data_IF_926195247259
#
_entry.id   IF_926195247259
#
_cell.length_a   1.000
_cell.length_b   1.000
_cell.length_c   1.000
_cell.angle_alpha   90.00
_cell.angle_beta   90.00
_cell.angle_gamma   90.00
#
_symmetry.space_group_name_H-M   'P 1'
#
loop_
_entity.id
_entity.type
_entity.pdbx_description
1 polymer ?
#
# COMPACT_ATOMS: atom_id res chain seq x y z
N UNK A 1 14.32 37.31 81.26
CA UNK A 1 15.65 37.33 81.14
C UNK A 1 15.50 37.39 79.67
N UNK A 2 15.59 38.39 78.42
CA UNK A 2 16.54 38.25 77.61
C UNK A 2 15.64 37.58 75.96
N UNK A 3 15.50 37.57 75.07
CA UNK A 3 15.85 38.98 74.21
C UNK A 3 15.39 38.68 72.84
N UNK A 4 14.45 39.77 72.29
CA UNK A 4 14.29 39.03 70.84
C UNK A 4 15.75 39.88 69.76
N UNK A 5 15.81 40.06 69.21
CA UNK A 5 16.02 41.04 67.83
C UNK A 5 15.33 40.00 66.77
N UNK A 6 14.57 40.86 65.26
CA UNK A 6 14.42 41.62 64.71
C UNK A 6 14.70 41.78 63.30
N UNK A 7 14.45 42.34 62.45
CA UNK A 7 15.12 42.40 60.72
C UNK A 7 14.65 41.64 59.48
N UNK A 8 14.61 42.39 58.51
CA UNK A 8 14.04 43.37 57.69
C UNK A 8 13.13 42.82 56.73
N UNK A 9 12.10 43.63 55.60
CA UNK A 9 11.22 43.35 54.76
C UNK A 9 11.94 43.78 53.12
N UNK A 10 10.84 43.03 52.09
CA UNK A 10 11.12 43.77 50.45
C UNK A 10 10.31 42.72 50.37
N UNK A 11 9.37 43.75 49.48
CA UNK A 11 8.74 44.01 48.11
C UNK A 11 9.13 42.78 47.40
N UNK A 12 7.66 42.78 46.80
CA UNK A 12 6.88 43.22 45.99
C UNK A 12 6.37 42.87 44.69
N UNK A 13 5.26 43.25 43.87
CA UNK A 13 4.97 42.63 42.76
C UNK A 13 3.38 42.15 42.21
N UNK A 14 2.56 42.62 42.05
CA UNK A 14 1.82 42.41 41.33
C UNK A 14 1.98 41.88 39.85
N UNK A 15 1.80 40.88 39.69
CA UNK A 15 1.48 40.24 37.78
C UNK A 15 0.24 40.10 37.13
N UNK A 16 -0.05 40.41 36.52
CA UNK A 16 -1.53 40.71 35.86
C UNK A 16 -1.74 39.22 34.73
N UNK A 17 -3.69 39.01 34.86
CA UNK A 17 -4.10 37.65 34.18
C UNK A 17 -3.86 38.20 32.83
N UNK A 18 -3.01 36.89 31.86
CA UNK A 18 -2.46 37.01 30.92
C UNK A 18 -3.70 37.15 30.15
N UNK A 19 -3.52 37.64 29.08
CA UNK A 19 -4.59 38.05 28.23
C UNK A 19 -4.78 36.81 27.13
N UNK A 20 -5.71 36.08 27.12
CA UNK A 20 -5.94 34.95 26.16
C UNK A 20 -6.04 35.52 24.97
N UNK A 21 -5.01 36.06 24.06
CA UNK A 21 -5.03 35.80 22.51
C UNK A 21 -5.65 34.65 21.66
N UNK A 22 -6.99 35.00 21.05
CA UNK A 22 -7.46 34.44 20.32
C UNK A 22 -6.68 34.24 19.21
N UNK A 23 -6.00 33.07 19.00
CA UNK A 23 -5.74 32.67 17.72
C UNK A 23 -6.90 33.02 16.41
N UNK A 24 -6.49 33.07 15.15
CA UNK A 24 -7.63 33.76 14.27
C UNK A 24 -7.76 31.90 14.20
N UNK A 25 -8.86 31.54 13.57
CA UNK A 25 -9.55 30.60 12.89
C UNK A 25 -8.95 30.36 11.87
N UNK A 26 -7.94 29.24 11.49
CA UNK A 26 -7.39 29.01 10.71
C UNK A 26 -8.24 27.90 9.43
N UNK A 27 -9.78 28.71 9.20
CA UNK A 27 -10.13 27.92 7.54
C UNK A 27 -9.19 28.08 6.58
N UNK A 28 -8.43 27.32 6.71
CA UNK A 28 -7.38 26.93 5.60
C UNK A 28 -8.02 25.83 4.82
N UNK A 29 -8.96 26.13 3.39
CA UNK A 29 -9.30 25.30 2.73
C UNK A 29 -7.67 25.08 1.83
N UNK A 30 -7.14 23.59 2.62
CA UNK A 30 -6.08 22.96 2.05
C UNK A 30 -6.94 21.77 1.22
N UNK A 31 -6.95 21.58 -0.30
CA UNK A 31 -6.84 20.83 -1.28
C UNK A 31 -6.09 19.56 -0.29
N UNK A 32 -7.08 18.92 -0.01
CA UNK A 32 -6.18 17.27 0.58
C UNK A 32 -5.32 16.46 -0.64
N UNK A 33 -3.88 17.03 -0.44
CA UNK A 33 -3.64 15.82 -1.39
C UNK A 33 -3.62 14.28 -1.32
N UNK A 34 -4.70 13.75 -1.81
CA UNK A 34 -5.39 12.77 -1.66
C UNK A 34 -4.32 11.82 -1.22
N UNK A 35 -4.57 11.30 0.05
CA UNK A 35 -3.61 10.06 1.05
C UNK A 35 -3.42 8.73 0.53
N UNK A 36 -2.05 8.28 0.54
CA UNK A 36 -1.96 6.60 -0.18
C UNK A 36 -1.10 6.02 1.79
N UNK A 37 -1.21 5.06 1.52
CA UNK A 37 -0.39 4.08 2.77
C UNK A 37 0.27 3.11 2.19
N UNK A 38 1.61 2.83 2.47
CA UNK A 38 1.99 1.68 1.60
C UNK A 38 3.44 1.55 2.76
N UNK A 39 3.40 -0.07 2.48
CA UNK A 39 5.20 -0.32 3.10
C UNK A 39 6.81 0.01 2.01
N UNK A 40 5.78 -0.11 0.45
CA UNK A 40 6.65 0.48 -0.79
C UNK A 40 7.77 1.37 -0.62
N UNK A 41 8.92 1.64 -1.05
CA UNK A 41 9.87 2.77 -1.02
C UNK A 41 8.83 3.92 -1.77
N UNK A 42 9.27 4.84 -1.32
CA UNK A 42 8.28 6.45 -1.76
C UNK A 42 9.45 7.39 -1.84
N UNK A 43 9.25 7.62 -3.49
CA UNK A 43 9.88 8.69 -3.88
C UNK A 43 8.82 10.20 -4.26
N UNK A 44 9.26 11.17 -3.23
CA UNK A 44 8.59 12.40 -3.67
C UNK A 44 8.88 12.91 -4.79
N UNK A 45 8.21 12.60 -5.92
CA UNK A 45 8.23 13.64 -7.27
C UNK A 45 7.93 14.77 -7.31
N UNK A 46 8.16 15.32 -7.70
CA UNK A 46 7.70 17.34 -7.85
C UNK A 46 6.50 17.19 -8.46
N UNK A 47 5.74 18.41 -7.84
CA UNK A 47 4.07 18.31 -7.91
C UNK A 47 2.71 17.55 -7.23
N UNK A 48 3.69 16.98 -6.06
CA UNK A 48 2.60 16.02 -5.22
C UNK A 48 2.42 14.81 -6.04
N UNK A 49 3.34 14.17 -6.64
CA UNK A 49 2.97 13.05 -7.31
C UNK A 49 4.12 12.50 -6.84
N UNK A 50 3.87 11.85 -5.47
CA UNK A 50 4.30 10.32 -5.14
C UNK A 50 5.09 9.28 -6.48
N UNK A 51 6.00 8.59 -6.15
CA UNK A 51 6.38 7.51 -6.96
C UNK A 51 6.69 6.34 -6.18
N UNK A 52 6.02 4.98 -6.04
CA UNK A 52 5.91 4.05 -4.98
C UNK A 52 6.50 2.66 -5.86
N UNK A 53 7.55 2.12 -5.40
CA UNK A 53 8.26 1.20 -5.49
C UNK A 53 8.04 -0.38 -4.53
N UNK A 54 6.94 -1.04 -5.06
CA UNK A 54 6.91 -2.49 -4.56
C UNK A 54 7.55 -3.41 -4.37
N UNK A 55 8.70 -3.53 -3.02
CA UNK A 55 9.58 -5.14 -3.08
C UNK A 55 8.97 -6.09 -2.79
N UNK A 56 9.32 -7.10 -3.03
CA UNK A 56 8.56 -8.64 -2.36
C UNK A 56 8.32 -8.12 -0.96
N UNK A 57 7.12 -8.15 -0.79
CA UNK A 57 6.45 -8.13 0.83
C UNK A 57 5.74 -7.01 0.96
N UNK A 58 5.44 -6.08 0.14
CA UNK A 58 5.30 -4.90 0.15
C UNK A 58 3.77 -4.23 -0.38
N UNK A 59 3.17 -3.37 -0.23
CA UNK A 59 2.08 -3.17 -0.10
C UNK A 59 1.48 -1.48 -0.65
N UNK A 60 0.85 -1.57 -1.55
CA UNK A 60 0.51 0.23 -1.61
C UNK A 60 -1.24 0.51 -1.46
N UNK A 61 -2.16 1.03 -1.12
CA UNK A 61 -3.35 1.77 -1.00
C UNK A 61 -3.58 2.75 -0.72
N UNK A 62 -4.25 3.88 -1.53
CA UNK A 62 -4.60 4.63 -1.86
C UNK A 62 -5.07 5.47 -3.01
N UNK A 63 -5.32 7.05 -2.55
CA UNK A 63 -5.96 7.70 -4.19
C UNK A 63 -5.05 8.77 -4.33
N UNK A 64 -5.13 9.42 -5.70
CA UNK A 64 -4.11 10.82 -6.00
C UNK A 64 -3.51 10.35 -7.62
N UNK A 65 -2.98 11.27 -7.67
CA UNK A 65 -2.01 11.58 -9.13
C UNK A 65 -0.42 10.50 -8.59
N UNK A 66 -0.56 9.01 -8.05
CA UNK A 66 0.55 8.63 -7.34
C UNK A 66 0.69 7.59 -8.77
N UNK A 67 2.22 7.14 -8.96
CA UNK A 67 2.50 6.02 -9.66
C UNK A 67 2.84 4.73 -9.13
N UNK A 68 2.52 3.30 -8.46
CA UNK A 68 2.89 2.23 -7.95
C UNK A 68 3.29 1.54 -9.25
N UNK A 69 4.57 1.20 -8.69
CA UNK A 69 5.98 -0.08 -9.99
C UNK A 69 6.20 -1.29 -8.92
N UNK A 70 6.36 -2.43 -9.56
CA UNK A 70 6.98 -3.22 -8.89
C UNK A 70 7.68 -4.29 -10.18
N UNK A 71 8.74 -5.45 -9.81
CA UNK A 71 9.38 -6.41 -10.83
C UNK A 71 8.79 -7.09 -10.22
N UNK A 72 8.50 -8.11 -11.34
CA UNK A 72 8.22 -9.70 -10.65
C UNK A 72 8.89 -10.80 -11.84
N UNK A 73 9.08 -11.74 -10.62
CA UNK A 73 9.48 -13.04 -11.60
C UNK A 73 8.37 -13.94 -11.31
N UNK A 74 8.78 -15.06 -10.04
CA UNK A 74 7.84 -15.97 -9.85
C UNK A 74 6.95 -15.65 -8.90
N UNK A 75 7.01 -14.27 -8.35
CA UNK A 75 6.28 -13.70 -7.35
C UNK A 75 4.65 -13.12 -8.33
N UNK A 76 3.62 -12.79 -7.59
CA UNK A 76 2.31 -12.19 -8.41
C UNK A 76 1.98 -11.04 -7.60
N UNK A 77 1.36 -10.45 -8.65
CA UNK A 77 0.90 -9.17 -8.12
C UNK A 77 -0.51 -8.68 -8.56
N UNK A 78 -1.31 -8.62 -7.57
CA UNK A 78 -2.52 -8.13 -7.74
C UNK A 78 -2.57 -6.53 -7.75
N UNK A 79 -3.48 -6.20 -8.84
CA UNK A 79 -3.84 -4.74 -8.60
C UNK A 79 -5.46 -4.61 -8.56
N UNK A 80 -6.52 -3.66 -7.83
CA UNK A 80 -7.54 -3.21 -7.58
C UNK A 80 -7.77 -1.95 -7.74
N UNK A 81 -8.43 -1.58 -8.78
CA UNK A 81 -9.17 -0.19 -8.96
C UNK A 81 -10.02 0.44 -9.00
N UNK A 82 -10.49 1.27 -8.25
CA UNK A 82 -12.14 2.07 -8.47
C UNK A 82 -12.31 3.21 -9.13
N UNK A 83 -12.47 2.92 -10.69
CA UNK A 83 -12.38 4.29 -11.23
C UNK A 83 -13.77 5.47 -10.67
N UNK A 84 -14.60 4.59 -9.96
CA UNK A 84 -15.42 5.69 -9.03
C UNK A 84 -14.87 6.35 -8.63
N UNK A 85 -14.37 6.08 -7.59
CA UNK A 85 -13.51 6.43 -6.65
C UNK A 85 -11.97 7.11 -6.25
N UNK A 86 -11.16 6.74 -7.95
CA UNK A 86 -9.84 6.71 -7.62
C UNK A 86 -9.20 6.22 -6.95
N UNK A 87 -9.37 5.03 -6.52
CA UNK A 87 -9.02 4.49 -5.16
C UNK A 87 -8.38 3.41 -5.65
N UNK A 88 -6.96 2.69 -5.73
CA UNK A 88 -6.35 1.94 -6.09
C UNK A 88 -5.62 1.48 -4.93
N UNK A 89 -5.36 -0.52 -5.02
CA UNK A 89 -4.54 -1.26 -4.24
C UNK A 89 -3.85 -2.16 -4.98
N UNK A 90 -2.46 -2.08 -4.36
CA UNK A 90 -1.32 -2.70 -5.50
C UNK A 90 -0.06 -3.81 -4.30
N UNK A 91 -0.41 -4.76 -4.31
CA UNK A 91 0.70 -5.84 -3.52
C UNK A 91 1.60 -6.64 -4.47
N UNK A 92 2.43 -7.02 -3.92
CA UNK A 92 3.54 -7.55 -4.47
C UNK A 92 3.95 -8.92 -3.26
N UNK A 93 3.03 -10.05 -4.30
CA UNK A 93 3.20 -11.55 -3.16
C UNK A 93 4.13 -12.57 -3.58
N UNK A 94 4.72 -12.89 -2.19
CA UNK A 94 5.64 -13.72 -2.67
C UNK A 94 5.19 -15.59 -2.33
N UNK A 95 4.20 -15.79 -2.20
CA UNK A 95 3.81 -16.88 -1.60
C UNK A 95 2.35 -17.29 -1.45
N UNK A 96 1.67 -18.39 -1.71
CA UNK A 96 0.32 -18.21 -1.90
C UNK A 96 -0.38 -18.27 -0.80
N UNK A 97 0.10 -19.08 0.00
CA UNK A 97 -0.87 -19.29 1.47
C UNK A 97 0.47 -19.04 2.85
N UNK A 98 0.02 -18.97 3.72
CA UNK A 98 1.15 -18.96 4.71
C UNK A 98 1.07 -20.20 5.79
N UNK A 99 2.75 -20.77 5.53
CA UNK A 99 2.51 -22.43 6.38
C UNK A 99 1.92 -22.46 7.77
N UNK A 100 1.02 -23.41 8.15
CA UNK A 100 1.04 -23.74 9.04
C UNK A 100 1.99 -24.56 10.05
N UNK A 101 2.23 -24.39 11.49
CA UNK A 101 0.93 -23.21 12.47
C UNK A 101 1.50 -21.86 12.38
N UNK A 102 0.86 -20.86 12.46
CA UNK A 102 0.78 -19.39 12.69
C UNK A 102 1.66 -18.81 13.79
N UNK A 103 3.00 -18.88 13.27
CA UNK A 103 3.98 -18.16 13.96
C UNK A 103 3.65 -16.47 13.89
N UNK A 104 2.86 -16.16 14.96
CA UNK A 104 2.43 -14.53 15.32
C UNK A 104 2.11 -13.79 14.16
N UNK A 105 0.38 -13.19 14.86
CA UNK A 105 0.41 -12.11 13.45
C UNK A 105 1.05 -11.10 13.17
N UNK A 106 2.10 -10.74 12.70
CA UNK A 106 2.64 -9.73 12.58
C UNK A 106 1.71 -9.27 11.14
N UNK A 107 1.39 -8.38 10.47
CA UNK A 107 0.87 -8.10 9.38
C UNK A 107 1.76 -8.20 8.25
N UNK A 108 1.44 -9.23 7.47
CA UNK A 108 2.64 -9.51 5.90
C UNK A 108 1.39 -9.75 4.96
N UNK A 109 0.56 -8.54 5.08
CA UNK A 109 -0.02 -8.23 4.01
C UNK A 109 0.30 -8.67 2.58
N UNK A 110 1.51 -7.99 2.19
CA UNK A 110 1.89 -8.76 0.94
C UNK A 110 2.84 -9.85 1.06
N UNK A 111 2.66 -10.34 1.66
CA UNK A 111 3.56 -12.00 1.87
C UNK A 111 3.01 -12.96 1.37
N UNK A 112 1.75 -13.08 1.40
CA UNK A 112 0.72 -14.05 1.21
C UNK A 112 -0.73 -13.69 0.00
N UNK A 113 -0.88 -14.36 -1.46
CA UNK A 113 -1.45 -14.11 -1.90
C UNK A 113 -2.83 -13.73 -1.26
N UNK A 114 -3.31 -14.80 -0.66
CA UNK A 114 -4.72 -14.70 0.07
C UNK A 114 -4.70 -13.87 1.00
N UNK A 115 -3.78 -13.79 2.05
CA UNK A 115 -3.89 -12.74 3.02
C UNK A 115 -3.73 -11.05 2.46
N UNK A 116 -2.99 -11.08 1.34
CA UNK A 116 -3.38 -9.66 0.48
C UNK A 116 -4.91 -9.47 -0.29
N UNK A 117 -5.49 -10.18 -0.54
CA UNK A 117 -6.50 -10.48 -1.43
C UNK A 117 -7.67 -9.94 0.22
N UNK A 118 -7.45 -10.45 0.68
CA UNK A 118 -8.50 -10.34 1.79
C UNK A 118 -8.21 -9.22 2.96
N UNK A 119 -7.12 -8.21 2.88
CA UNK A 119 -6.53 -7.11 3.12
C UNK A 119 -7.33 -6.19 2.26
N UNK A 120 -6.88 -6.27 1.42
CA UNK A 120 -7.66 -5.15 -0.07
C UNK A 120 -8.85 -4.91 0.22
N UNK A 121 -9.86 -6.33 -0.31
CA UNK A 121 -10.88 -6.06 -0.22
C UNK A 121 -11.74 -5.78 0.95
N UNK A 122 -11.20 -5.72 2.32
CA UNK A 122 -11.56 -4.63 3.37
C UNK A 122 -11.55 -3.82 3.47
N UNK A 123 -9.98 -2.91 2.83
CA UNK A 123 -9.96 -1.56 2.47
C UNK A 123 -10.97 -1.34 1.40
N UNK A 124 -11.28 -1.82 0.70
CA UNK A 124 -12.00 -1.19 -0.24
C UNK A 124 -13.81 -1.83 0.11
N UNK A 125 -13.98 -2.35 0.90
CA UNK A 125 -14.89 -2.72 1.60
C UNK A 125 -15.48 -1.17 2.37
N UNK A 126 -14.20 -1.00 3.28
CA UNK A 126 -14.57 0.43 4.09
C UNK A 126 -14.29 1.34 3.75
N UNK A 127 -14.29 1.59 2.56
CA UNK A 127 -14.77 2.70 1.48
C UNK A 127 -16.13 3.11 0.87
N UNK A 128 -16.80 1.67 1.30
CA UNK A 128 -18.13 1.29 0.47
C UNK A 128 -18.25 1.37 -1.15
N UNK A 129 -16.82 0.38 -1.70
CA UNK A 129 -16.31 0.16 -2.83
C UNK A 129 -16.56 -1.56 -2.80
N UNK A 130 -17.84 -1.77 -3.82
CA UNK A 130 -18.13 -3.41 -3.62
C UNK A 130 -16.96 -4.17 -4.82
N UNK A 131 -16.76 -5.15 -4.20
CA UNK A 131 -15.70 -5.71 -5.09
C UNK A 131 -15.66 -5.59 -7.14
N UNK A 132 -17.48 -6.05 -7.20
CA UNK A 132 -17.54 -6.15 -8.21
C UNK A 132 -17.65 -5.02 -9.13
N UNK A 133 -17.64 -3.46 -8.62
CA UNK A 133 -17.47 -2.68 -9.13
C UNK A 133 -15.69 -2.28 -9.14
N UNK A 134 -15.04 -2.96 -9.13
CA UNK A 134 -13.29 -2.81 -9.22
C UNK A 134 -12.44 -3.02 -10.10
N UNK A 135 -12.08 -2.64 -10.92
CA UNK A 135 -11.38 -3.16 -12.34
C UNK A 135 -9.78 -3.89 -11.61
N UNK A 136 -9.91 -5.54 -11.45
CA UNK A 136 -8.96 -6.05 -11.20
C UNK A 136 -7.63 -6.39 -12.38
N UNK A 137 -6.96 -6.66 -11.91
CA UNK A 137 -5.17 -7.22 -12.70
C UNK A 137 -4.52 -8.11 -12.32
N UNK A 138 -4.25 -9.46 -12.68
CA UNK A 138 -3.05 -10.08 -11.86
C UNK A 138 -1.60 -10.04 -13.14
N UNK A 139 -0.79 -9.91 -12.45
CA UNK A 139 0.45 -10.07 -13.29
C UNK A 139 1.41 -10.89 -12.55
N UNK A 140 2.75 -11.09 -13.31
CA UNK A 140 3.79 -12.00 -12.78
C UNK A 140 3.89 -13.67 -12.71
N UNK A 141 4.03 -14.37 -11.84
CA UNK A 141 3.68 -15.81 -11.70
C UNK A 141 4.82 -16.72 -12.80
N UNK A 142 5.98 -15.93 -13.14
CA UNK A 142 6.98 -16.50 -13.97
C UNK A 142 7.63 -17.53 -13.58
N UNK A 143 7.73 -19.11 -14.10
CA UNK A 143 8.15 -20.04 -13.50
C UNK A 143 9.32 -20.84 -14.28
N UNK A 144 10.67 -20.54 -13.56
CA UNK A 144 11.52 -21.38 -13.75
C UNK A 144 11.33 -22.95 -13.95
N UNK A 145 11.91 -23.63 -14.87
CA UNK A 145 12.00 -25.19 -15.29
C UNK A 145 11.23 -26.00 -14.20
N UNK A 146 11.58 -25.50 -12.72
CA UNK A 146 11.35 -27.13 -11.70
C UNK A 146 10.27 -26.33 -10.47
N UNK A 147 10.58 -25.02 -10.31
CA UNK A 147 9.50 -23.93 -9.51
C UNK A 147 8.03 -23.42 -9.69
N UNK A 148 6.96 -24.57 -8.84
CA UNK A 148 5.79 -24.30 -9.08
C UNK A 148 5.32 -23.29 -8.30
N UNK A 149 6.12 -22.70 -7.51
CA UNK A 149 5.72 -21.33 -6.65
C UNK A 149 4.88 -20.55 -7.77
N UNK A 150 5.46 -19.83 -8.76
CA UNK A 150 4.74 -19.11 -9.97
C UNK A 150 3.74 -19.42 -10.47
N UNK A 151 3.00 -20.61 -10.71
CA UNK A 151 1.83 -21.31 -10.88
C UNK A 151 1.21 -21.46 -9.75
N UNK A 152 1.84 -21.69 -8.45
CA UNK A 152 0.96 -21.86 -7.10
C UNK A 152 0.45 -20.32 -6.77
N UNK A 153 1.07 -19.36 -6.81
CA UNK A 153 0.76 -18.15 -6.40
C UNK A 153 -0.27 -17.39 -7.31
N UNK A 154 -0.33 -18.16 -8.44
CA UNK A 154 -1.88 -17.89 -9.98
C UNK A 154 -2.65 -18.35 -9.23
N UNK A 155 -2.57 -19.40 -9.30
CA UNK A 155 -3.81 -20.34 -8.95
C UNK A 155 -4.44 -19.73 -8.02
N UNK A 156 -3.77 -19.50 -6.41
CA UNK A 156 -3.86 -18.87 -5.26
C UNK A 156 -4.97 -17.66 -5.69
N UNK A 157 -4.43 -17.08 -6.61
CA UNK A 157 -5.02 -15.27 -7.02
C UNK A 157 -6.34 -15.74 -7.29
N UNK A 158 -6.71 -16.88 -8.32
CA UNK A 158 -7.53 -16.87 -9.34
C UNK A 158 -8.97 -17.74 -8.28
N UNK A 159 -8.89 -18.82 -8.04
CA UNK A 159 -9.56 -19.48 -6.74
C UNK A 159 -10.13 -18.27 -5.34
N UNK A 160 -9.19 -17.58 -5.22
CA UNK A 160 -9.79 -16.29 -4.40
C UNK A 160 -10.68 -15.46 -4.75
N UNK A 161 -10.16 -15.31 -6.33
CA UNK A 161 -11.40 -14.49 -7.07
C UNK A 161 -12.70 -15.06 -7.57
N UNK A 162 -12.25 -16.09 -7.57
CA UNK A 162 -13.49 -16.83 -8.27
C UNK A 162 -14.54 -17.25 -7.58
N UNK A 163 -13.94 -17.42 -5.64
CA UNK A 163 -15.03 -17.60 -4.44
C UNK A 163 -15.61 -16.58 -4.44
N UNK A 164 -15.45 -14.89 -4.83
CA UNK A 164 -15.47 -13.85 -4.70
C UNK A 164 -16.90 -13.35 -5.68
N UNK A 165 -17.00 -14.37 -6.86
CA UNK A 165 -17.62 -14.13 -7.98
C UNK A 165 -16.81 -12.90 -8.80
N UNK A 166 -15.68 -12.51 -9.18
CA UNK A 166 -15.15 -11.27 -9.60
C UNK A 166 -13.93 -12.11 -10.44
N UNK A 167 -13.76 -11.85 -11.42
CA UNK A 167 -12.77 -11.73 -12.54
C UNK A 167 -12.17 -10.87 -13.06
N UNK A 168 -10.76 -11.45 -13.07
CA UNK A 168 -9.90 -10.23 -13.41
C UNK A 168 -10.07 -9.37 -15.21
N UNK A 169 -9.89 -8.22 -14.88
CA UNK A 169 -10.12 -7.52 -16.13
C UNK A 169 -8.84 -7.63 -17.28
N UNK A 170 -7.67 -8.11 -16.66
CA UNK A 170 -6.38 -8.00 -17.35
C UNK A 170 -5.49 -9.39 -16.78
N UNK A 171 -4.83 -10.13 -17.24
CA UNK A 171 -4.10 -10.82 -16.73
C UNK A 171 -2.89 -11.01 -17.63
N UNK A 172 -1.92 -11.26 -17.28
CA UNK A 172 -0.25 -11.21 -17.67
C UNK A 172 0.36 -12.03 -16.82
N UNK A 173 0.11 -13.32 -16.40
CA UNK A 173 0.60 -14.53 -15.65
C UNK A 173 1.57 -15.61 -16.43
N UNK A 174 2.39 -16.38 -15.73
CA UNK A 174 2.90 -17.75 -16.01
C UNK A 174 4.26 -17.19 -16.50
N UNK A 175 4.63 -18.05 -17.92
CA UNK A 175 5.67 -18.13 -18.92
C UNK A 175 7.09 -17.98 -17.77
N UNK A 176 7.94 -17.47 -18.76
CA UNK A 176 9.00 -17.63 -18.10
C UNK A 176 9.90 -16.27 -18.50
N UNK A 177 9.19 -15.07 -18.69
CA UNK A 177 9.79 -13.94 -18.53
C UNK A 177 9.42 -12.69 -17.50
N UNK A 178 10.39 -12.49 -16.99
CA UNK A 178 10.23 -10.89 -15.68
C UNK A 178 9.35 -9.90 -16.27
N UNK A 179 8.77 -9.41 -15.41
CA UNK A 179 7.82 -8.44 -15.42
C UNK A 179 7.99 -6.99 -14.57
N UNK A 180 7.85 -5.76 -15.53
CA UNK A 180 7.91 -5.02 -14.59
C UNK A 180 6.56 -4.04 -15.20
N UNK A 181 5.96 -4.19 -13.91
CA UNK A 181 4.65 -3.76 -14.04
C UNK A 181 4.41 -2.24 -13.49
N UNK A 182 3.65 -1.32 -13.99
CA UNK A 182 3.42 0.34 -13.35
C UNK A 182 2.29 0.47 -13.59
N UNK A 183 1.37 1.13 -12.50
CA UNK A 183 0.38 1.66 -12.33
C UNK A 183 -0.02 2.55 -11.99
N UNK A 184 -0.71 3.58 -12.32
CA UNK A 184 -1.20 4.92 -12.95
C UNK A 184 -2.41 4.79 -11.65
N UNK A 185 -2.42 5.69 -10.48
CA UNK A 185 -4.22 5.62 -9.61
C UNK A 185 -5.09 7.28 -10.53
N UNK A 186 -4.26 7.65 -10.96
CA UNK A 186 -4.90 8.89 -11.43
C UNK A 186 -6.46 8.20 -12.39
N UNK A 187 -5.77 7.11 -13.36
CA UNK A 187 -7.02 6.88 -14.94
C UNK A 187 -6.95 4.97 -14.26
N UNK A 188 -5.99 4.47 -13.78
CA UNK A 188 -6.30 3.57 -13.57
C UNK A 188 -5.55 2.28 -14.44
N UNK A 189 -4.00 3.28 -15.17
CA UNK A 189 -3.62 2.89 -16.34
C UNK A 189 -2.46 1.54 -15.65
N UNK A 190 -2.59 0.70 -16.50
CA UNK A 190 -1.60 -0.67 -16.16
C UNK A 190 -0.70 -0.33 -17.17
N UNK A 191 0.61 -0.26 -17.26
CA UNK A 191 1.85 -0.79 -18.00
C UNK A 191 2.22 -1.64 -17.50
N UNK A 192 2.24 -3.13 -18.64
CA UNK A 192 3.58 -4.28 -18.22
C UNK A 192 4.50 -4.27 -19.46
N UNK A 193 5.66 -4.11 -18.98
CA UNK A 193 6.58 -4.82 -20.09
C UNK A 193 7.46 -5.99 -19.52
N UNK A 194 7.62 -6.69 -20.60
CA UNK A 194 8.51 -7.88 -20.29
C UNK A 194 9.94 -7.71 -20.57
N UNK A 195 10.94 -8.51 -19.95
CA UNK A 195 12.39 -8.47 -19.41
C UNK A 195 12.59 -9.50 -19.65
N UNK A 196 13.89 -9.77 -19.21
CA UNK A 196 14.66 -10.96 -18.93
C UNK A 196 14.10 -12.22 -19.31
N UNK A 197 14.40 -13.11 -19.57
CA UNK A 197 14.14 -14.81 -19.14
C UNK A 197 14.43 -15.41 -17.76
N UNK A 198 13.78 -16.38 -17.21
CA UNK A 198 13.70 -16.72 -15.78
C UNK A 198 14.25 -18.13 -16.33
N UNK A 199 15.64 -18.57 -15.79
CA UNK A 199 16.35 -20.16 -16.32
C UNK A 199 16.98 -19.83 -17.51
N UNK A 200 18.43 -21.06 -17.48
CA UNK A 200 18.91 -20.99 -18.32
C UNK A 200 18.28 -20.32 -20.08
N UNK A 201 19.32 -19.76 -21.12
CA UNK A 201 18.96 -19.67 -22.45
C UNK A 201 18.75 -21.26 -22.81
N UNK A 202 17.76 -21.69 -24.08
CA UNK A 202 18.47 -22.87 -24.40
C UNK A 202 19.57 -22.94 -25.10
N UNK A 203 20.41 -24.00 -25.27
CA UNK A 203 21.44 -24.23 -25.52
C UNK A 203 21.46 -25.50 -27.11
#
# INVERSE_FOLDING_TARGET
MSSSPWCPPSTGSLEQPVTRRRQPSDSGQGTRARSFETTGMVDEGLNGQASVFLRPGDWFFGAGPHKVSTMLGSCVSVVMWSPRLSLGAMCHCLLPTRPLPRAVPAMSAGHYVDEALDWMAQHFHAHHCPMRSLDIALVGGATAHDSSIGASNVRKAQAWLDAHGVNPMQMDVGGRVVRRLSFGLADGALNIAHGGRLGPSEV
#
